data_IF_512740461987
#
_entry.id   IF_512740461987
#
_cell.length_a   1.000
_cell.length_b   1.000
_cell.length_c   1.000
_cell.angle_alpha   90.00
_cell.angle_beta   90.00
_cell.angle_gamma   90.00
#
_symmetry.space_group_name_H-M   'P 1'
#
loop_
_entity.id
_entity.type
_entity.pdbx_description
1 polymer ?
#
# COMPACT_ATOMS: atom_id res chain seq x y z
N UNK A 1 -13.53 -2.27 -12.37
CA UNK A 1 -12.58 -3.10 -12.67
C UNK A 1 -11.55 -2.68 -12.86
N UNK A 2 -10.06 -3.50 -12.65
CA UNK A 2 -8.78 -3.48 -11.78
C UNK A 2 -7.70 -3.40 -12.70
N UNK A 3 -6.84 -2.40 -12.92
CA UNK A 3 -5.49 -2.86 -13.70
C UNK A 3 -4.00 -2.53 -12.66
N UNK A 4 -3.24 -3.55 -12.43
CA UNK A 4 -2.04 -3.78 -11.11
C UNK A 4 -0.95 -3.31 -11.83
N UNK A 5 -0.22 -2.64 -11.55
CA UNK A 5 1.11 -2.08 -11.69
C UNK A 5 2.03 -2.92 -10.55
N UNK A 6 2.67 -4.55 -10.91
CA UNK A 6 3.65 -4.88 -10.04
C UNK A 6 4.81 -4.53 -10.31
N UNK A 7 5.91 -4.48 -9.12
CA UNK A 7 7.47 -4.24 -9.73
C UNK A 7 7.87 -4.15 -8.50
N UNK A 8 9.32 -4.27 -8.47
CA UNK A 8 10.43 -4.00 -6.97
C UNK A 8 10.23 -2.39 -6.59
N UNK A 9 10.86 -1.86 -5.44
CA UNK A 9 11.15 -0.88 -5.19
C UNK A 9 11.88 0.00 -5.81
N UNK A 10 11.29 1.28 -6.16
CA UNK A 10 12.82 2.22 -6.63
C UNK A 10 11.77 1.73 -8.25
N UNK A 11 10.94 1.10 -8.76
CA UNK A 11 11.13 1.16 -10.55
C UNK A 11 9.97 1.89 -10.68
N UNK A 12 9.37 2.72 -10.29
CA UNK A 12 8.48 4.14 -10.84
C UNK A 12 7.21 3.79 -10.49
N UNK A 13 6.75 2.33 -10.20
CA UNK A 13 5.79 1.96 -10.40
C UNK A 13 4.42 3.08 -10.10
N UNK A 14 5.06 3.56 -8.85
CA UNK A 14 3.68 4.08 -8.21
C UNK A 14 3.50 5.99 -8.66
N UNK A 15 4.51 6.24 -9.55
CA UNK A 15 4.47 7.05 -9.78
C UNK A 15 3.58 6.85 -11.17
N UNK A 16 3.83 5.94 -11.67
CA UNK A 16 3.33 5.86 -13.44
C UNK A 16 1.81 5.56 -12.94
N UNK A 17 1.76 4.44 -11.84
CA UNK A 17 0.22 4.73 -11.50
C UNK A 17 -0.57 5.71 -11.25
N UNK A 18 0.08 7.03 -10.72
CA UNK A 18 -0.88 8.06 -10.43
C UNK A 18 -0.56 8.80 -11.58
N UNK A 19 0.18 8.53 -12.53
CA UNK A 19 0.21 9.26 -13.85
C UNK A 19 -0.89 8.93 -14.58
N UNK A 20 -1.30 7.74 -14.75
CA UNK A 20 -2.19 7.27 -15.37
C UNK A 20 -3.62 7.02 -15.06
N UNK A 21 -3.72 7.41 -13.34
CA UNK A 21 -4.77 7.55 -13.14
C UNK A 21 -5.34 8.60 -13.35
N UNK A 22 -4.55 9.66 -13.06
CA UNK A 22 -5.00 11.71 -13.51
C UNK A 22 -5.30 11.25 -14.98
N UNK A 23 -4.14 11.14 -15.56
CA UNK A 23 -4.64 11.05 -16.77
C UNK A 23 -5.78 10.27 -17.99
N UNK A 24 -6.38 9.10 -17.46
CA UNK A 24 -7.20 8.81 -17.17
C UNK A 24 -8.50 8.82 -16.81
N UNK A 25 -8.88 9.70 -16.18
CA UNK A 25 -9.29 9.75 -14.88
C UNK A 25 -10.28 8.85 -14.01
N UNK A 26 -9.17 8.00 -14.01
CA UNK A 26 -9.38 6.65 -13.38
C UNK A 26 -9.19 6.65 -11.79
N UNK A 27 -9.50 5.74 -11.08
CA UNK A 27 -9.13 5.84 -9.73
C UNK A 27 -7.62 4.85 -9.10
N UNK A 28 -6.81 5.72 -8.34
CA UNK A 28 -6.05 5.23 -7.97
C UNK A 28 -5.79 4.70 -6.39
N UNK A 29 -5.81 3.29 -6.10
CA UNK A 29 -5.94 2.15 -5.16
C UNK A 29 -4.55 2.51 -3.97
N UNK A 30 -5.02 3.17 -3.18
CA UNK A 30 -3.66 3.31 -1.87
C UNK A 30 -3.92 2.13 -0.87
N UNK A 31 -3.16 0.82 -1.40
CA UNK A 31 -3.47 -0.26 -0.45
C UNK A 31 -2.90 -0.54 0.61
N UNK A 32 -1.83 0.99 1.54
CA UNK A 32 -0.78 1.54 1.94
C UNK A 32 -1.99 1.82 3.30
N UNK A 33 -3.09 3.11 2.42
CA UNK A 33 -3.90 3.40 3.28
C UNK A 33 -4.89 2.46 3.87
N UNK A 34 -5.07 1.46 3.25
CA UNK A 34 -6.54 0.25 3.89
C UNK A 34 -5.58 -0.76 5.25
N UNK A 35 -4.19 -0.59 5.23
CA UNK A 35 -3.45 -1.34 6.32
C UNK A 35 -3.66 -0.34 7.67
N UNK A 36 -3.45 0.96 7.13
CA UNK A 36 -3.63 1.90 8.00
C UNK A 36 -4.56 2.46 8.75
N UNK A 37 -5.43 2.47 8.04
CA UNK A 37 -6.87 2.35 8.70
C UNK A 37 -7.25 0.59 9.73
N UNK A 38 -7.34 -0.59 9.27
CA UNK A 38 -6.73 -1.50 9.78
C UNK A 38 -5.70 -1.35 11.58
N UNK A 39 -4.62 -0.21 11.25
CA UNK A 39 -4.19 -0.40 12.34
C UNK A 39 -4.45 1.12 13.35
N UNK A 40 -5.63 1.66 12.95
CA UNK A 40 -5.77 2.73 13.37
C UNK A 40 -7.23 1.71 14.31
N UNK A 41 -7.97 0.87 13.77
CA UNK A 41 -8.61 0.31 14.80
C UNK A 41 -7.38 -0.37 15.70
N UNK A 42 -6.50 -1.06 15.53
CA UNK A 42 -5.48 -2.00 16.42
C UNK A 42 -5.36 -0.79 17.99
N UNK A 43 -4.91 0.40 17.28
CA UNK A 43 -4.87 1.24 18.18
C UNK A 43 -5.93 1.52 19.39
N UNK A 44 -6.93 1.70 18.57
CA UNK A 44 -7.98 1.82 19.17
C UNK A 44 -8.94 0.70 20.60
N UNK A 45 -8.15 -0.37 19.74
CA UNK A 45 -8.27 -1.42 20.86
C UNK A 45 -7.01 -2.08 21.84
N UNK A 46 -6.30 -0.53 22.00
CA UNK A 46 -5.61 -0.82 23.08
C UNK A 46 -4.39 -1.77 23.07
N UNK A 47 -4.25 -2.01 21.75
CA UNK A 47 -2.99 -3.15 20.76
C UNK A 47 -3.19 -4.94 21.14
N UNK A 48 -4.78 -4.56 21.84
CA UNK A 48 -5.04 -5.88 21.83
C UNK A 48 -6.09 -6.74 20.57
N UNK A 49 -5.23 -8.04 20.12
CA UNK A 49 -5.41 -8.56 18.70
C UNK A 49 -6.96 -9.15 18.89
N UNK A 50 -7.55 -9.55 20.15
CA UNK A 50 -8.81 -10.38 20.35
C UNK A 50 -9.30 -9.33 19.71
N UNK A 51 -9.74 -8.02 21.02
CA UNK A 51 -10.33 -6.64 20.71
C UNK A 51 -10.33 -6.09 19.69
N UNK A 52 -9.00 -6.13 18.83
CA UNK A 52 -8.78 -5.65 17.72
C UNK A 52 -10.09 -6.55 16.75
N UNK A 53 -10.05 -7.81 16.54
CA UNK A 53 -10.50 -8.61 15.59
C UNK A 53 -12.22 -8.33 15.56
N UNK A 54 -12.63 -8.08 16.83
CA UNK A 54 -13.92 -8.00 17.44
C UNK A 54 -14.41 -6.48 16.59
N UNK A 55 -13.66 -5.34 17.23
CA UNK A 55 -13.70 -4.23 16.32
C UNK A 55 -13.81 -4.05 14.88
N UNK A 56 -13.16 -4.82 14.21
CA UNK A 56 -12.44 -4.94 12.80
C UNK A 56 -14.08 -5.24 12.10
N UNK A 57 -14.55 -6.33 12.73
CA UNK A 57 -15.36 -7.33 12.49
C UNK A 57 -16.79 -6.09 12.45
N UNK A 58 -17.23 -5.61 13.54
CA UNK A 58 -17.93 -4.45 13.68
C UNK A 58 -18.00 -3.26 12.99
N UNK A 59 -16.72 -2.97 12.29
CA UNK A 59 -16.29 -1.79 11.70
C UNK A 59 -16.72 -1.63 10.19
N UNK A 60 -17.34 -0.49 10.24
CA UNK A 60 -17.55 0.18 8.56
C UNK A 60 -16.76 0.69 8.10
N UNK A 61 -15.73 0.04 7.27
CA UNK A 61 -14.19 0.88 6.58
C UNK A 61 -15.08 1.29 4.86
N UNK A 62 -14.65 2.07 5.06
CA UNK A 62 -14.98 2.52 3.69
C UNK A 62 -14.17 3.56 3.00
N UNK A 63 -13.87 3.95 1.61
CA UNK A 63 -13.13 4.94 0.88
C UNK A 63 -13.68 5.05 -0.34
N UNK A 64 -13.65 6.79 -0.61
CA UNK A 64 -13.67 7.48 -1.26
C UNK A 64 -12.48 8.26 -2.28
N UNK A 65 -12.70 8.20 -3.72
CA UNK A 65 -11.51 8.87 -4.21
C UNK A 65 -12.05 10.18 -4.42
N UNK A 66 -11.44 11.46 -4.04
CA UNK A 66 -12.27 12.53 -4.65
C UNK A 66 -11.02 13.64 -4.69
N UNK A 67 -11.27 14.46 -5.85
CA UNK A 67 -9.71 15.98 -5.70
C UNK A 67 -8.54 15.09 -5.74
N UNK A 68 -8.46 13.77 -6.47
CA UNK A 68 -6.70 12.94 -7.00
C UNK A 68 -6.53 12.48 -5.74
N UNK A 69 -7.15 12.66 -4.35
CA UNK A 69 -6.93 12.09 -2.80
C UNK A 69 -7.77 10.62 -2.63
N UNK A 70 -7.02 9.67 -1.88
CA UNK A 70 -8.11 8.76 -1.27
C UNK A 70 -8.18 9.07 0.29
N UNK A 71 -9.54 9.33 0.23
CA UNK A 71 -10.35 10.01 2.04
C UNK A 71 -10.33 8.42 2.47
N UNK A 72 -10.16 8.06 3.79
CA UNK A 72 -10.63 6.98 4.15
C UNK A 72 -11.84 7.40 5.58
N UNK A 73 -12.35 6.24 5.42
CA UNK A 73 -13.68 6.52 6.78
C UNK A 73 -13.85 5.35 7.46
N UNK A 74 -13.69 5.05 8.90
CA UNK A 74 -13.83 4.27 9.69
C UNK A 74 -15.36 4.62 10.67
N UNK A 75 -16.64 3.87 10.46
CA UNK A 75 -17.82 4.02 10.97
C UNK A 75 -18.13 5.54 10.40
N UNK A 76 -18.05 5.61 9.35
CA UNK A 76 -19.21 7.14 8.75
C UNK A 76 -17.80 8.36 9.32
N UNK A 77 -17.14 8.25 9.90
CA UNK A 77 -16.29 9.34 9.95
C UNK A 77 -14.82 9.37 9.21
N UNK A 78 -14.33 10.57 9.23
CA UNK A 78 -13.16 10.59 8.24
C UNK A 78 -12.26 10.49 8.79
N UNK A 79 -10.96 9.27 8.74
CA UNK A 79 -9.97 9.53 9.10
C UNK A 79 -8.85 9.38 8.41
N UNK A 80 -8.71 10.48 6.68
CA UNK A 80 -7.53 10.75 6.30
C UNK A 80 -6.34 10.51 6.64
N UNK A 81 -6.11 11.45 7.73
CA UNK A 81 -4.99 12.40 8.28
C UNK A 81 -4.62 12.06 9.55
N UNK A 82 -5.74 10.83 10.07
CA UNK A 82 -5.47 10.30 11.52
C UNK A 82 -4.66 9.22 11.30
N UNK A 83 -5.07 8.44 9.91
CA UNK A 83 -4.29 7.19 9.29
C UNK A 83 -3.02 7.42 8.90
N UNK A 84 -2.55 8.85 8.78
CA UNK A 84 -0.61 9.49 8.39
C UNK A 84 -0.63 9.69 9.83
N UNK A 85 -0.71 9.33 11.23
CA UNK A 85 -0.25 9.91 12.14
C UNK A 85 1.05 9.48 12.51
N UNK A 86 1.84 9.80 13.22
CA UNK A 86 2.92 9.03 13.75
C UNK A 86 3.07 8.11 14.40
N UNK A 87 1.87 7.65 15.40
CA UNK A 87 1.70 6.49 15.78
C UNK A 87 1.27 5.38 15.02
N UNK A 88 0.68 5.62 13.93
CA UNK A 88 0.12 4.48 13.51
C UNK A 88 1.42 4.06 12.42
N UNK A 89 2.15 5.03 11.63
CA UNK A 89 3.16 4.76 10.74
C UNK A 89 4.13 3.59 11.54
N UNK A 90 4.34 4.10 13.24
CA UNK A 90 5.31 3.29 13.76
C UNK A 90 4.70 1.75 13.78
N UNK A 91 3.17 1.43 14.26
CA UNK A 91 2.46 0.27 14.32
C UNK A 91 2.45 -0.69 12.84
N UNK A 92 2.06 0.05 11.68
CA UNK A 92 1.64 -0.64 10.46
C UNK A 92 2.06 -1.66 9.82
N UNK A 93 3.87 -1.54 10.05
CA UNK A 93 4.36 -2.61 9.93
C UNK A 93 4.32 -4.04 10.67
N UNK A 94 4.31 -3.96 12.26
CA UNK A 94 3.45 -4.99 12.56
C UNK A 94 2.39 -5.24 12.04
N UNK A 95 1.56 -4.86 12.54
CA UNK A 95 0.28 -5.04 11.78
C UNK A 95 -0.25 -5.80 10.75
N UNK A 96 -0.08 -5.33 9.65
CA UNK A 96 0.63 -5.95 8.53
C UNK A 96 1.16 -7.36 8.25
N UNK A 97 2.05 -7.72 9.16
CA UNK A 97 2.84 -8.89 9.24
C UNK A 97 2.22 -9.86 9.60
N UNK A 98 0.76 -9.31 10.15
CA UNK A 98 -0.28 -10.42 10.35
C UNK A 98 -0.80 -11.47 9.55
N UNK A 99 -1.19 -12.42 9.09
CA UNK A 99 -1.29 -13.08 8.27
C UNK A 99 -3.40 -12.83 8.03
N UNK A 100 -4.24 -12.63 8.99
CA UNK A 100 -5.34 -12.55 9.30
C UNK A 100 -5.59 -11.22 8.79
N UNK A 101 -4.74 -10.52 9.41
CA UNK A 101 -4.75 -8.76 8.93
C UNK A 101 -5.06 -8.72 7.58
N UNK A 102 -3.74 -9.52 6.93
CA UNK A 102 -3.81 -9.12 4.85
C UNK A 102 -4.91 -9.85 4.88
N UNK A 103 -5.00 -11.21 5.03
CA UNK A 103 -6.33 -11.71 4.47
C UNK A 103 -7.53 -10.26 4.52
N UNK A 104 -8.14 -10.38 5.40
CA UNK A 104 -9.00 -9.24 5.85
C UNK A 104 -8.69 -7.89 5.01
N UNK A 105 -8.09 -7.36 4.62
CA UNK A 105 -7.66 -6.23 4.22
C UNK A 105 -7.49 -6.16 2.19
N UNK A 106 -7.24 -7.52 2.01
CA UNK A 106 -7.19 -8.08 0.63
C UNK A 106 -8.50 -8.37 0.72
N UNK A 107 -9.33 -8.66 1.30
CA UNK A 107 -10.82 -8.60 1.00
C UNK A 107 -11.44 -7.59 1.10
N UNK A 108 -11.20 -6.81 1.45
CA UNK A 108 -12.12 -5.22 1.58
C UNK A 108 -11.43 -4.48 0.46
N UNK A 109 -9.66 -4.66 -0.50
CA UNK A 109 -9.59 -4.05 -1.31
C UNK A 109 -10.31 -5.05 -2.50
N UNK A 110 -10.71 -6.02 -2.86
CA UNK A 110 -11.28 -6.54 -3.97
C UNK A 110 -13.01 -5.80 -3.87
N UNK A 111 -13.75 -5.89 -2.58
CA UNK A 111 -14.70 -5.58 -2.50
C UNK A 111 -14.86 -3.68 -3.01
N UNK A 112 -13.57 -2.63 -2.56
CA UNK A 112 -13.55 -1.84 -3.10
C UNK A 112 -13.57 -1.10 -4.82
N UNK A 113 -12.80 -2.06 -5.26
CA UNK A 113 -12.70 -2.41 -6.56
C UNK A 113 -13.69 -2.55 -7.63
N UNK A 114 -15.16 -2.89 -6.58
CA UNK A 114 -16.03 -3.55 -7.29
C UNK A 114 -16.82 -2.68 -8.03
N UNK A 115 -16.84 -1.19 -7.47
CA UNK A 115 -17.59 0.04 -7.86
C UNK A 115 -17.33 0.95 -9.08
N UNK A 116 -15.92 0.96 -9.48
CA UNK A 116 -15.63 1.94 -10.46
C UNK A 116 -14.37 1.09 -10.81
N UNK A 117 -13.34 2.08 -12.08
CA UNK A 117 -12.14 1.36 -12.43
C UNK A 117 -10.81 1.68 -12.05
N UNK A 118 -10.25 0.91 -11.19
CA UNK A 118 -9.01 1.21 -10.09
C UNK A 118 -7.59 0.93 -11.24
N UNK A 119 -6.63 1.61 -10.54
CA UNK A 119 -5.24 1.24 -10.69
C UNK A 119 -4.19 1.04 -9.55
N UNK A 120 -4.02 -0.15 -9.39
CA UNK A 120 -3.12 -0.39 -8.00
C UNK A 120 -1.47 -0.53 -8.29
N UNK A 121 -0.68 0.22 -7.43
CA UNK A 121 0.83 -0.45 -7.41
C UNK A 121 1.31 -0.82 -6.36
N UNK A 122 1.88 -2.41 -6.43
CA UNK A 122 2.60 -3.39 -5.13
C UNK A 122 4.02 -4.23 -6.01
N UNK A 123 4.04 -4.99 -5.18
CA UNK A 123 4.73 -5.99 -5.61
C UNK A 123 4.10 -7.71 -5.67
N UNK A 124 2.94 -7.96 -5.31
CA UNK A 124 2.23 -9.04 -5.78
C UNK A 124 0.99 -9.06 -6.04
N UNK A 125 0.43 -7.36 -5.85
CA UNK A 125 -0.66 -7.48 -6.19
C UNK A 125 -1.56 -8.31 -7.48
N UNK A 126 -0.99 -8.48 -8.38
CA UNK A 126 -1.40 -9.01 -10.13
C UNK A 126 -1.72 -10.58 -9.54
N UNK A 127 -0.77 -11.29 -8.78
CA UNK A 127 -0.59 -12.83 -8.51
C UNK A 127 -1.18 -12.99 -7.39
N UNK A 128 -1.19 -12.20 -6.01
CA UNK A 128 -1.90 -13.14 -4.62
C UNK A 128 -3.43 -11.39 -4.30
N UNK A 129 -3.28 -10.70 -4.65
CA UNK A 129 -4.80 -10.08 -4.52
C UNK A 129 -5.97 -9.98 -5.51
N UNK A 130 -5.18 -9.86 -6.67
CA UNK A 130 -6.07 -9.45 -7.67
C UNK A 130 -5.71 -10.64 -9.01
N UNK A 131 -5.69 -11.79 -8.76
CA UNK A 131 -5.48 -12.80 -9.62
C UNK A 131 -6.38 -12.49 -11.45
N UNK A 132 -7.20 -12.01 -11.28
CA UNK A 132 -8.35 -11.83 -12.01
C UNK A 132 -8.36 -10.32 -12.90
N UNK A 133 -7.36 -9.39 -12.34
CA UNK A 133 -7.12 -7.82 -12.67
C UNK A 133 -7.50 -7.80 -14.44
N UNK A 134 -7.94 -7.44 -14.80
CA UNK A 134 -7.97 -7.01 -16.33
C UNK A 134 -6.94 -6.47 -17.18
N UNK A 135 -6.03 -6.03 -16.28
CA UNK A 135 -5.10 -6.04 -16.76
C UNK A 135 -3.54 -6.13 -15.95
N UNK A 136 -2.62 -6.60 -16.21
CA UNK A 136 -1.66 -6.78 -15.37
C UNK A 136 -0.25 -6.63 -15.75
N UNK A 137 0.84 -5.53 -15.55
CA UNK A 137 1.94 -5.12 -15.51
C UNK A 137 2.44 -5.31 -14.45
N UNK A 138 3.78 -5.47 -14.85
CA UNK A 138 5.16 -5.82 -14.30
C UNK A 138 6.23 -4.96 -14.47
N UNK A 139 6.45 -3.97 -13.98
CA UNK A 139 7.68 -3.02 -14.34
C UNK A 139 8.80 -3.60 -13.73
N UNK A 140 10.10 -3.45 -14.36
CA UNK A 140 11.49 -3.85 -14.21
C UNK A 140 12.14 -2.56 -14.40
N UNK A 141 13.52 -2.49 -13.60
CA UNK A 141 14.47 -1.32 -14.06
C UNK A 141 15.80 -2.07 -12.94
N UNK A 142 16.63 -1.62 -13.86
CA UNK A 142 17.81 -2.37 -12.60
C UNK A 142 18.38 -1.61 -11.50
N UNK A 143 18.76 -2.53 -10.98
CA UNK A 143 19.24 -2.16 -9.08
C UNK A 143 19.78 -0.92 -9.30
N UNK A 144 20.22 -0.33 -10.18
CA UNK A 144 21.14 1.04 -9.71
C UNK A 144 20.15 2.04 -9.78
N UNK A 145 19.47 1.95 -11.01
CA UNK A 145 19.03 2.96 -11.50
C UNK A 145 17.06 2.96 -10.28
N UNK A 146 17.71 1.91 -9.78
CA UNK A 146 16.23 2.46 -8.84
C UNK A 146 17.21 2.30 -7.36
N UNK A 147 18.54 2.24 -7.21
CA UNK A 147 19.14 3.01 -5.91
C UNK A 147 19.37 4.40 -6.32
N UNK A 148 19.32 4.96 -7.37
CA UNK A 148 19.89 6.01 -7.65
C UNK A 148 18.76 6.86 -7.21
N UNK A 149 17.14 6.61 -7.93
CA UNK A 149 16.22 7.41 -8.18
C UNK A 149 16.03 7.29 -6.41
N UNK A 150 15.76 5.89 -5.79
CA UNK A 150 15.77 6.51 -3.81
C UNK A 150 16.55 7.22 -3.50
N UNK A 151 17.98 7.31 -3.92
CA UNK A 151 18.64 8.14 -2.85
C UNK A 151 18.36 9.74 -3.39
N UNK A 152 18.35 10.08 -4.44
CA UNK A 152 17.64 11.38 -4.55
C UNK A 152 16.41 11.32 -4.10
N UNK A 153 15.47 10.73 -4.12
CA UNK A 153 13.97 10.89 -3.06
C UNK A 153 14.82 11.25 -1.75
N UNK A 154 15.06 10.46 -1.35
CA UNK A 154 15.51 10.23 -0.04
C UNK A 154 16.70 11.65 0.58
N UNK A 155 17.48 12.39 -0.33
CA UNK A 155 18.18 13.35 -0.34
C UNK A 155 17.32 14.67 -0.14
N UNK A 156 16.38 14.61 -1.09
CA UNK A 156 15.04 16.15 -1.37
C UNK A 156 14.47 15.49 0.28
N UNK A 157 14.49 14.53 1.22
CA UNK A 157 13.59 14.69 2.40
C UNK A 157 14.55 14.79 3.30
N UNK A 158 16.30 15.60 3.38
CA UNK A 158 17.01 16.09 4.02
C UNK A 158 17.63 14.97 4.79
N UNK A 159 17.17 13.33 4.96
CA UNK A 159 17.87 12.14 5.01
C UNK A 159 19.79 12.03 5.03
N UNK A 160 20.34 12.16 5.61
CA UNK A 160 21.91 11.40 5.27
C UNK A 160 21.91 10.24 5.33
N UNK A 161 22.29 9.93 3.60
CA UNK A 161 22.40 8.46 3.56
C UNK A 161 23.23 8.45 2.25
N UNK A 162 23.94 7.28 1.83
CA UNK A 162 24.86 6.90 1.03
C UNK A 162 24.10 5.77 -0.19
N UNK A 163 24.34 6.42 -1.16
CA UNK A 163 24.30 5.61 -2.50
C UNK A 163 24.19 4.08 -2.31
N UNK A 164 25.55 3.60 -1.35
CA UNK A 164 25.81 2.22 -1.42
C UNK A 164 24.64 1.73 -0.10
N UNK A 165 24.43 2.13 0.85
CA UNK A 165 23.34 1.98 1.70
C UNK A 165 22.05 1.82 1.19
N UNK A 166 21.46 2.51 0.38
CA UNK A 166 20.13 2.68 -0.62
C UNK A 166 20.20 1.86 -1.22
N UNK A 167 21.39 1.50 -2.16
CA UNK A 167 21.68 -0.06 -3.05
C UNK A 167 21.29 -1.57 -2.33
N UNK A 168 22.02 -1.48 -1.05
CA UNK A 168 22.28 -2.51 -0.20
C UNK A 168 21.06 -2.86 0.16
N UNK A 169 19.86 -2.21 0.79
CA UNK A 169 18.83 -2.32 1.22
C UNK A 169 17.71 -2.30 0.08
N UNK A 170 17.96 -2.10 -1.04
CA UNK A 170 16.85 -2.49 -2.30
C UNK A 170 17.55 -3.93 -2.17
N UNK A 171 18.77 -4.22 -2.47
CA UNK A 171 18.70 -5.72 -2.35
C UNK A 171 18.27 -6.89 -2.21
N UNK A 172 18.50 -6.04 -0.37
CA UNK A 172 17.89 -7.23 0.86
C UNK A 172 16.38 -7.28 0.79
N UNK A 173 16.31 -5.62 0.41
CA UNK A 173 14.28 -5.97 0.37
C UNK A 173 13.90 -6.75 -0.61
N UNK A 174 14.67 -6.68 -1.84
CA UNK A 174 14.22 -7.97 -3.29
C UNK A 174 14.42 -9.13 -2.51
N UNK A 175 15.54 -9.33 -2.45
CA UNK A 175 15.52 -11.23 -1.59
C UNK A 175 15.13 -11.44 -1.06
N UNK A 176 14.72 -10.82 -0.29
CA UNK A 176 12.95 -11.18 1.05
C UNK A 176 12.16 -11.09 0.32
N UNK A 177 12.07 -9.95 -1.02
CA UNK A 177 10.38 -10.46 -1.92
C UNK A 177 10.48 -12.06 -2.24
N UNK A 178 11.59 -12.13 -2.87
CA UNK A 178 11.74 -13.09 -3.93
C UNK A 178 11.42 -14.36 -3.15
N UNK A 179 11.46 -14.33 -1.46
CA UNK A 179 11.69 -15.79 -1.06
C UNK A 179 10.85 -15.33 -0.66
N UNK A 180 9.83 -14.55 -0.33
CA UNK A 180 8.40 -14.77 0.00
C UNK A 180 7.16 -15.52 -0.88
N UNK A 181 7.61 -16.82 -0.13
CA UNK A 181 6.27 -17.98 -0.58
C UNK A 181 5.05 -17.40 -0.44
N UNK A 182 4.46 -17.71 -1.43
CA UNK A 182 2.72 -17.29 -1.99
C UNK A 182 1.86 -17.97 -0.93
#
# INVERSE_FOLDING_TARGET
>A
MIVVIDGPAGSGKSSTAKAVAAQLQIQFLDSGALYRVATLVYLNSDKNYDTFFDLLEESKISFHFKDGKFHAFLNNEEVSDEIRSMEVSEHVSEVASNPDVRKYVNDLMREVVKSDIYIADGRDLGTAVFPDAALKFFMVADLETRAKRRYEEVKTQGKNVTLQEVKANIAQRDATDSNRSS
#
